data_IF_537391443666
#
_entry.id   IF_537391443666
#
_cell.length_a   1.000
_cell.length_b   1.000
_cell.length_c   1.000
_cell.angle_alpha   90.00
_cell.angle_beta   90.00
_cell.angle_gamma   90.00
#
_symmetry.space_group_name_H-M   'P 1'
#
loop_
_entity.id
_entity.type
_entity.pdbx_description
1 polymer ?
#
# COMPACT_ATOMS: atom_id res chain seq x y z
N UNK A 1 32.53 -60.69 -30.62
CA UNK A 1 31.76 -59.75 -30.89
C UNK A 1 31.17 -59.40 -29.43
N UNK A 2 31.38 -58.07 -28.80
CA UNK A 2 31.35 -57.56 -27.92
C UNK A 2 30.87 -55.84 -27.58
N UNK A 3 29.74 -55.43 -28.29
CA UNK A 3 29.41 -54.21 -28.27
C UNK A 3 29.00 -53.61 -26.97
N UNK A 4 30.06 -52.68 -26.82
CA UNK A 4 29.77 -51.85 -25.44
C UNK A 4 30.09 -50.17 -25.99
N UNK A 5 28.10 -49.45 -25.79
CA UNK A 5 27.63 -48.68 -26.30
C UNK A 5 28.17 -47.36 -25.01
N UNK A 6 28.61 -46.42 -26.16
CA UNK A 6 28.97 -44.84 -25.74
C UNK A 6 27.81 -44.27 -25.65
N UNK A 7 27.74 -44.36 -23.88
CA UNK A 7 26.73 -42.82 -23.69
C UNK A 7 27.56 -41.90 -23.57
N UNK A 8 26.77 -40.43 -24.37
CA UNK A 8 27.41 -39.39 -24.35
C UNK A 8 26.15 -38.47 -23.53
N UNK A 9 26.74 -38.02 -22.62
CA UNK A 9 26.32 -36.98 -21.46
C UNK A 9 25.68 -36.03 -22.19
N UNK A 10 24.47 -36.00 -21.84
CA UNK A 10 23.22 -34.73 -21.84
C UNK A 10 23.67 -33.34 -21.31
N UNK A 11 24.22 -32.45 -22.13
CA UNK A 11 24.04 -31.37 -21.64
C UNK A 11 22.88 -30.65 -21.19
N UNK A 12 22.49 -30.80 -19.84
CA UNK A 12 21.59 -29.63 -19.42
C UNK A 12 21.74 -27.88 -19.99
N UNK A 13 20.66 -27.71 -21.04
CA UNK A 13 20.49 -26.15 -20.83
C UNK A 13 19.84 -25.58 -19.97
N UNK A 14 21.03 -25.19 -19.06
CA UNK A 14 20.08 -24.30 -17.98
C UNK A 14 19.85 -23.21 -18.73
N UNK A 15 18.00 -23.08 -18.44
CA UNK A 15 17.40 -21.78 -19.27
C UNK A 15 18.09 -20.86 -18.51
N UNK A 16 18.47 -19.94 -19.23
CA UNK A 16 18.83 -18.35 -18.50
C UNK A 16 17.83 -17.71 -18.72
N UNK A 17 16.62 -17.93 -16.92
CA UNK A 17 15.77 -16.64 -17.08
C UNK A 17 15.27 -16.76 -15.22
N UNK A 18 16.54 -16.86 -14.62
CA UNK A 18 16.02 -16.58 -12.86
C UNK A 18 16.64 -15.74 -12.73
N UNK A 19 17.41 -14.29 -14.02
CA UNK A 19 18.05 -13.02 -13.28
C UNK A 19 16.87 -12.18 -14.01
N UNK A 20 15.80 -12.32 -13.92
CA UNK A 20 14.78 -11.46 -14.20
C UNK A 20 14.79 -10.15 -13.58
N UNK A 21 15.51 -9.23 -13.47
CA UNK A 21 14.69 -7.63 -13.58
C UNK A 21 14.28 -7.54 -12.22
N UNK A 22 15.12 -7.24 -11.65
CA UNK A 22 14.85 -6.33 -10.40
C UNK A 22 14.91 -4.99 -11.00
N UNK A 23 14.06 -4.45 -11.69
CA UNK A 23 13.20 -3.59 -12.65
C UNK A 23 13.03 -2.57 -11.10
N UNK A 24 13.62 -1.66 -11.22
CA UNK A 24 13.45 -0.94 -10.12
C UNK A 24 12.30 -0.40 -10.32
N UNK A 25 11.18 -1.06 -10.07
CA UNK A 25 9.23 -0.48 -9.98
C UNK A 25 9.84 0.35 -8.91
N UNK A 26 9.51 1.64 -8.96
CA UNK A 26 8.63 2.70 -8.00
C UNK A 26 8.00 2.18 -6.56
N UNK A 27 9.30 2.08 -6.14
CA UNK A 27 8.92 1.60 -4.79
C UNK A 27 8.57 1.74 -3.71
N UNK A 28 8.26 3.32 -4.31
CA UNK A 28 7.75 4.06 -2.69
C UNK A 28 6.99 5.17 -3.35
N UNK A 29 5.73 5.84 -3.03
CA UNK A 29 4.67 6.23 -3.13
C UNK A 29 4.59 7.40 -1.99
N UNK A 30 4.68 8.49 -2.34
CA UNK A 30 4.18 9.99 -1.81
C UNK A 30 2.45 9.84 -1.34
N UNK A 31 1.86 9.85 -0.59
CA UNK A 31 0.48 9.77 -0.30
C UNK A 31 0.57 11.09 0.90
N UNK A 32 -0.73 11.59 0.48
CA UNK A 32 -1.09 12.61 1.17
C UNK A 32 -2.50 13.00 1.57
N UNK A 33 -2.85 12.55 3.47
CA UNK A 33 -3.93 12.00 3.48
C UNK A 33 -4.55 13.62 4.68
N UNK A 34 -5.28 14.34 4.14
CA UNK A 34 -6.03 14.49 5.37
C UNK A 34 -7.41 14.01 5.87
N UNK A 35 -7.08 14.70 7.36
CA UNK A 35 -7.91 13.85 8.25
C UNK A 35 -8.83 15.63 8.33
N UNK A 36 -10.17 14.42 8.89
CA UNK A 36 -11.18 15.84 8.95
C UNK A 36 -10.95 16.66 10.45
N UNK A 37 -10.94 17.84 9.86
CA UNK A 37 -11.00 19.50 10.51
C UNK A 37 -9.22 19.62 11.24
N UNK A 38 -8.45 18.46 10.59
CA UNK A 38 -7.37 19.01 10.26
C UNK A 38 -6.70 20.13 9.92
N UNK A 39 -5.64 20.71 10.49
CA UNK A 39 -5.55 21.90 9.62
C UNK A 39 -4.41 21.74 8.39
N UNK A 40 -3.89 20.82 7.64
CA UNK A 40 -3.36 20.06 6.60
C UNK A 40 -3.15 18.56 6.43
N UNK A 41 -2.61 17.64 5.36
CA UNK A 41 -2.24 16.55 5.41
C UNK A 41 -1.14 16.03 6.50
N UNK A 42 -1.73 14.94 6.31
CA UNK A 42 -0.21 13.65 6.26
C UNK A 42 0.60 13.40 5.36
N UNK A 43 2.05 13.65 5.18
CA UNK A 43 2.43 13.26 4.08
C UNK A 43 3.33 11.13 4.56
N UNK A 44 2.86 10.63 3.91
CA UNK A 44 3.31 8.95 4.30
C UNK A 44 3.86 8.61 2.87
N UNK A 45 5.49 7.77 3.24
CA UNK A 45 5.84 7.54 2.04
C UNK A 45 5.37 5.79 2.30
N UNK A 46 4.78 5.12 1.68
CA UNK A 46 4.26 3.56 1.43
C UNK A 46 4.41 2.78 0.19
N UNK A 47 4.67 1.86 0.46
CA UNK A 47 4.78 1.16 -0.90
C UNK A 47 3.10 0.72 -1.79
N UNK A 48 3.41 0.72 -3.25
CA UNK A 48 1.79 0.70 -4.05
C UNK A 48 1.35 -0.54 -3.41
N UNK A 49 1.79 -1.39 -3.20
CA UNK A 49 1.35 -2.58 -2.37
C UNK A 49 0.67 -2.33 -1.25
N UNK A 50 0.74 -1.42 -0.42
CA UNK A 50 -0.33 -1.46 0.53
C UNK A 50 -1.47 -1.31 0.53
N UNK A 51 -2.49 -1.52 1.82
CA UNK A 51 -3.92 -1.45 1.55
C UNK A 51 -4.17 -0.20 1.80
N UNK A 52 -5.62 -0.26 1.60
CA UNK A 52 -6.22 1.01 2.45
C UNK A 52 -6.49 1.16 4.03
N UNK A 53 -6.60 -0.24 4.44
CA UNK A 53 -6.24 -0.04 5.52
C UNK A 53 -4.98 -0.14 6.52
N UNK A 54 -3.83 -0.07 5.69
CA UNK A 54 -2.48 0.39 6.08
C UNK A 54 -2.59 1.70 6.31
N UNK A 55 -3.00 2.18 4.94
CA UNK A 55 -2.83 3.63 4.81
C UNK A 55 -3.23 4.62 5.87
N UNK A 56 -4.72 4.40 6.71
CA UNK A 56 -5.39 4.43 7.60
C UNK A 56 -4.75 4.41 8.90
N UNK A 57 -4.30 3.33 8.65
CA UNK A 57 -3.37 3.02 10.52
C UNK A 57 -1.88 3.95 10.44
N UNK A 58 -1.60 4.01 9.21
CA UNK A 58 -0.11 4.56 9.50
C UNK A 58 -0.46 6.14 9.08
N UNK A 59 -1.78 6.59 8.82
CA UNK A 59 -1.77 8.31 8.89
C UNK A 59 -2.23 8.55 10.35
N UNK A 60 -3.10 7.60 10.99
CA UNK A 60 -3.60 7.63 12.47
C UNK A 60 -2.68 7.70 13.17
N UNK A 61 -1.67 6.70 13.12
CA UNK A 61 -0.38 6.55 14.19
C UNK A 61 0.57 8.22 13.97
N UNK A 62 0.72 8.41 12.93
CA UNK A 62 1.41 9.93 12.27
C UNK A 62 1.15 10.61 12.70
N UNK A 63 -0.73 10.91 13.14
CA UNK A 63 -1.61 11.47 13.55
C UNK A 63 -1.47 12.13 15.19
N UNK A 64 -1.35 11.03 15.89
CA UNK A 64 -1.24 11.30 17.10
C UNK A 64 0.13 10.92 17.66
N UNK A 65 1.02 10.64 17.00
CA UNK A 65 2.80 10.63 17.05
C UNK A 65 3.21 12.15 16.99
N UNK A 66 2.68 13.03 16.01
CA UNK A 66 2.66 14.38 16.38
C UNK A 66 2.39 15.41 16.22
N UNK A 67 0.90 15.01 17.27
CA UNK A 67 0.46 15.86 17.96
C UNK A 67 -0.37 16.99 17.36
N UNK A 68 -1.17 16.70 16.44
CA UNK A 68 -1.75 17.21 15.61
C UNK A 68 -3.03 17.33 16.12
N UNK A 69 -3.83 18.74 15.67
CA UNK A 69 -5.21 19.30 16.28
C UNK A 69 -5.92 19.45 15.10
N UNK A 70 -7.13 18.84 15.82
CA UNK A 70 -7.64 18.44 16.92
C UNK A 70 -6.88 17.61 17.26
N UNK A 71 -7.15 16.60 18.89
CA UNK A 71 -7.22 15.74 18.89
C UNK A 71 -8.11 14.77 18.45
N UNK A 72 -7.30 13.39 18.27
CA UNK A 72 -8.63 12.42 18.12
C UNK A 72 -9.27 11.94 18.81
N UNK A 73 -10.34 11.63 19.23
CA UNK A 73 -11.50 11.14 19.85
C UNK A 73 -11.15 9.50 20.37
N UNK A 74 -10.89 9.18 19.29
CA UNK A 74 -10.36 7.70 19.24
C UNK A 74 -8.91 7.74 18.35
N UNK A 75 -8.32 6.39 18.66
CA UNK A 75 -6.94 6.28 17.72
C UNK A 75 -7.11 5.32 17.43
N UNK A 76 -8.27 4.18 17.40
CA UNK A 76 -8.30 2.62 16.89
C UNK A 76 -8.56 3.12 15.22
N UNK A 77 -7.36 3.07 13.70
CA UNK A 77 -8.36 3.01 13.10
C UNK A 77 -8.72 2.22 12.35
N UNK A 78 -9.77 1.52 13.29
CA UNK A 78 -10.96 0.76 12.79
C UNK A 78 -12.16 1.33 12.96
N UNK A 79 -11.99 3.04 13.51
CA UNK A 79 -13.33 3.67 13.49
C UNK A 79 -13.30 5.08 12.53
N UNK A 80 -12.23 4.65 11.49
CA UNK A 80 -11.81 5.58 10.45
C UNK A 80 -12.44 5.05 9.12
N UNK A 81 -12.29 5.67 8.23
CA UNK A 81 -13.09 5.59 6.19
C UNK A 81 -12.27 6.13 5.99
N UNK A 82 -11.72 5.43 4.81
CA UNK A 82 -10.73 7.21 3.72
C UNK A 82 -11.82 6.83 2.45
N UNK A 83 -11.74 8.48 2.04
CA UNK A 83 -12.44 8.30 1.15
C UNK A 83 -11.52 9.42 0.22
N UNK A 84 -12.10 9.32 -1.26
CA UNK A 84 -11.15 10.18 -2.24
C UNK A 84 -10.87 11.64 -2.02
N UNK A 85 -11.95 12.11 -1.38
CA UNK A 85 -12.12 13.65 -0.96
C UNK A 85 -13.43 13.98 0.15
N UNK A 86 -13.48 15.09 0.83
CA UNK A 86 -14.44 15.49 1.68
C UNK A 86 -15.79 15.02 1.08
N UNK A 87 -15.55 15.26 -0.62
CA UNK A 87 -16.98 15.30 -1.41
C UNK A 87 -17.39 14.30 -1.47
N UNK A 88 -16.65 13.16 -1.33
CA UNK A 88 -17.23 11.76 -1.81
C UNK A 88 -17.82 11.10 -1.11
N UNK A 89 -18.74 10.27 -1.08
CA UNK A 89 -20.49 10.16 -0.85
C UNK A 89 -19.95 8.10 -0.06
N UNK A 90 -18.97 7.85 -0.91
CA UNK A 90 -18.76 6.40 -0.81
C UNK A 90 -17.55 6.12 -0.36
N UNK A 91 -16.86 5.22 1.07
CA UNK A 91 -15.69 5.18 1.47
C UNK A 91 -15.03 3.93 0.60
N UNK A 92 -13.51 3.90 0.33
CA UNK A 92 -12.39 2.92 -0.36
C UNK A 92 -12.85 1.23 0.95
N UNK A 93 -13.00 -0.08 -0.11
CA UNK A 93 -12.55 -0.52 0.61
C UNK A 93 -11.33 -1.03 1.46
N UNK A 94 -11.12 -1.22 2.44
CA UNK A 94 -9.86 -1.60 3.13
C UNK A 94 -9.07 -3.01 2.88
N UNK A 95 -9.08 -3.65 1.86
CA UNK A 95 -8.62 -4.53 1.18
C UNK A 95 -7.85 -4.26 -0.01
N UNK A 96 -8.51 -3.22 -0.72
CA UNK A 96 -8.00 -2.45 -1.82
C UNK A 96 -6.69 -2.21 -1.82
N UNK A 97 -5.65 -2.55 -2.77
CA UNK A 97 -4.39 -1.58 -2.73
C UNK A 97 -4.38 -0.45 -3.40
N UNK A 98 -3.30 0.33 -2.60
CA UNK A 98 -3.14 1.86 -3.19
C UNK A 98 -2.31 1.73 -4.62
N UNK A 99 -2.20 0.84 -5.75
CA UNK A 99 -1.75 1.05 -7.06
C UNK A 99 -2.87 1.14 -7.38
N UNK A 100 -4.35 0.63 -7.14
CA UNK A 100 -5.36 0.49 -7.93
C UNK A 100 -6.28 1.64 -7.71
N UNK A 101 -6.17 2.66 -6.79
CA UNK A 101 -6.71 3.59 -6.06
C UNK A 101 -6.76 5.02 -7.82
N UNK A 102 -5.69 4.91 -8.49
CA UNK A 102 -5.07 5.87 -9.33
C UNK A 102 -4.94 7.01 -8.86
N UNK A 103 -4.98 7.66 -7.46
CA UNK A 103 -5.21 8.56 -6.92
C UNK A 103 -3.65 8.56 -5.76
N UNK A 104 -3.63 9.95 -5.24
CA UNK A 104 -2.53 9.91 -4.27
C UNK A 104 -2.58 10.71 -3.03
N UNK A 105 -4.30 11.51 -3.23
CA UNK A 105 -4.48 12.20 -1.88
C UNK A 105 -5.81 12.04 -1.80
N UNK A 106 -5.68 11.85 -0.54
CA UNK A 106 -7.37 11.26 -0.10
C UNK A 106 -7.48 11.90 1.78
N UNK A 107 -8.87 11.95 1.84
CA UNK A 107 -9.81 12.23 3.16
C UNK A 107 -9.76 11.17 4.16
N UNK A 108 -9.35 11.13 5.33
CA UNK A 108 -9.68 10.12 6.64
C UNK A 108 -10.81 10.97 7.49
N UNK A 109 -12.00 10.23 7.26
CA UNK A 109 -13.41 10.96 8.89
C UNK A 109 -13.39 9.36 9.59
N UNK A 110 -14.20 10.09 10.81
CA UNK A 110 -14.84 9.03 11.62
C UNK A 110 -16.06 8.50 10.91
N UNK A 111 -16.05 7.42 11.26
CA UNK A 111 -17.20 6.23 10.68
C UNK A 111 -18.47 6.79 11.69
N UNK A 112 -19.49 7.23 10.79
CA UNK A 112 -20.77 6.98 11.18
C UNK A 112 -20.73 6.00 12.54
N UNK A 113 -21.50 6.35 13.57
CA UNK A 113 -21.99 5.43 14.66
C UNK A 113 -23.32 5.14 14.08
N UNK A 114 -23.13 3.90 14.05
CA UNK A 114 -24.36 2.64 13.87
C UNK A 114 -24.84 3.10 14.76
#
# INVERSE_FOLDING_TARGET
MHSGSRASPRFAVATASDARDKQYKLTKLLVNVTIQNSLGPVNLVMSPENTVGELIRAAIEIYVKEKRRPLLNRSDPLCYELHYSQFSMESLRKEEKLVNLGCRSFFVCPKPST
#
